data_IF_138231704089
#
_entry.id   IF_138231704089
#
_cell.length_a   1.000
_cell.length_b   1.000
_cell.length_c   1.000
_cell.angle_alpha   90.00
_cell.angle_beta   90.00
_cell.angle_gamma   90.00
#
_symmetry.space_group_name_H-M   'P 1'
#
loop_
_entity.id
_entity.type
_entity.pdbx_description
1 polymer ?
#
# COMPACT_ATOMS: atom_id res chain seq x y z
N UNK A 1 68.31 -12.12 -0.71
CA UNK A 1 68.49 -13.72 -0.86
C UNK A 1 67.81 -14.40 0.76
N UNK A 2 66.73 -14.53 0.19
CA UNK A 2 66.27 -16.01 0.45
C UNK A 2 64.55 -16.14 0.67
N UNK A 3 64.24 -17.40 -0.05
CA UNK A 3 62.97 -17.66 -0.71
C UNK A 3 62.12 -18.17 0.41
N UNK A 4 60.87 -18.03 0.82
CA UNK A 4 59.99 -19.08 1.96
C UNK A 4 59.21 -19.37 0.86
N UNK A 5 58.81 -20.48 0.44
CA UNK A 5 57.80 -21.05 -0.01
C UNK A 5 56.86 -21.52 0.77
N UNK A 6 55.59 -21.27 -0.02
CA UNK A 6 54.26 -22.08 0.30
C UNK A 6 54.72 -23.53 0.58
N UNK A 7 53.31 -23.73 1.53
CA UNK A 7 52.46 -25.08 2.10
C UNK A 7 51.97 -24.77 3.46
N UNK A 8 50.35 -25.00 2.87
CA UNK A 8 49.87 -25.91 3.87
C UNK A 8 49.07 -25.87 5.13
N UNK A 9 48.36 -24.46 5.10
CA UNK A 9 47.25 -25.45 6.72
C UNK A 9 45.43 -25.02 6.01
N UNK A 10 45.72 -26.54 5.38
CA UNK A 10 43.81 -26.25 5.46
C UNK A 10 43.78 -26.90 6.71
N UNK A 11 42.64 -25.81 7.15
CA UNK A 11 41.74 -25.93 8.52
C UNK A 11 40.49 -25.52 8.18
N UNK A 12 39.88 -26.21 8.00
CA UNK A 12 37.65 -25.81 7.90
C UNK A 12 37.67 -24.56 8.30
N UNK A 13 36.86 -23.62 7.68
CA UNK A 13 36.27 -22.95 7.43
C UNK A 13 34.79 -23.38 7.32
N UNK A 14 34.30 -24.07 7.72
CA UNK A 14 32.91 -24.41 8.11
C UNK A 14 32.59 -22.35 7.16
N UNK A 15 31.80 -22.97 5.48
CA UNK A 15 30.43 -21.96 5.42
C UNK A 15 29.49 -21.86 5.75
N UNK A 16 29.27 -20.98 7.09
CA UNK A 16 27.74 -20.71 7.39
C UNK A 16 27.44 -19.83 5.97
N UNK A 17 26.62 -21.12 5.19
CA UNK A 17 25.70 -20.95 4.10
C UNK A 17 24.44 -19.27 5.17
N UNK A 18 24.42 -17.97 4.10
CA UNK A 18 23.18 -17.52 5.16
C UNK A 18 22.09 -18.21 4.74
N UNK A 19 21.47 -19.10 6.01
CA UNK A 19 20.18 -19.05 5.92
C UNK A 19 19.60 -18.02 5.26
N UNK A 20 18.98 -18.22 3.98
CA UNK A 20 17.45 -17.37 3.65
C UNK A 20 16.69 -18.20 4.58
N UNK A 21 16.03 -17.04 5.51
CA UNK A 21 15.15 -17.63 6.22
C UNK A 21 13.87 -17.13 5.44
N UNK A 22 13.60 -18.14 5.03
CA UNK A 22 12.10 -18.16 4.20
C UNK A 22 11.02 -17.29 5.12
N UNK A 23 10.54 -16.09 4.24
CA UNK A 23 9.92 -15.07 4.79
C UNK A 23 8.68 -15.81 5.81
N UNK A 24 8.15 -16.93 5.18
CA UNK A 24 6.89 -17.40 5.62
C UNK A 24 7.41 -18.34 7.17
N UNK A 25 8.80 -18.79 7.25
CA UNK A 25 8.80 -18.97 8.48
C UNK A 25 8.42 -18.56 9.61
N UNK A 26 9.36 -16.98 9.17
CA UNK A 26 9.43 -15.70 10.14
C UNK A 26 8.49 -15.62 10.40
N UNK A 27 6.88 -15.35 9.83
CA UNK A 27 5.76 -15.17 9.96
C UNK A 27 5.40 -15.76 10.71
N UNK A 28 5.02 -17.09 10.71
CA UNK A 28 4.90 -18.02 11.49
C UNK A 28 5.69 -18.21 13.15
N UNK A 29 7.04 -17.86 12.92
CA UNK A 29 7.47 -17.99 14.08
C UNK A 29 7.01 -16.66 14.77
N UNK A 30 7.06 -15.29 14.68
CA UNK A 30 6.17 -14.37 14.85
C UNK A 30 4.75 -14.67 15.59
N UNK A 31 3.92 -15.44 15.11
CA UNK A 31 2.32 -15.48 15.15
C UNK A 31 2.47 -16.49 16.48
N UNK A 32 3.51 -17.96 16.60
CA UNK A 32 3.73 -18.44 17.31
C UNK A 32 4.17 -18.01 18.46
N UNK A 33 5.58 -17.40 18.62
CA UNK A 33 5.70 -16.38 20.18
C UNK A 33 4.81 -15.62 20.52
N UNK A 34 3.64 -14.76 20.07
CA UNK A 34 2.74 -14.23 20.56
C UNK A 34 1.44 -14.96 20.54
N UNK A 35 1.11 -15.69 20.35
CA UNK A 35 -0.67 -16.79 20.64
C UNK A 35 0.16 -17.93 21.40
N UNK A 36 1.11 -18.71 21.96
CA UNK A 36 2.12 -19.29 22.82
C UNK A 36 1.17 -20.77 21.87
N UNK A 37 1.07 -21.78 22.91
CA UNK A 37 0.85 -23.14 22.96
C UNK A 37 -0.79 -23.17 21.96
N UNK A 38 -0.72 -22.24 20.57
CA UNK A 38 -2.04 -22.15 20.14
C UNK A 38 -2.23 -23.99 19.52
N UNK A 39 -3.75 -23.78 19.11
CA UNK A 39 -4.28 -24.98 18.64
C UNK A 39 -3.95 -25.32 17.32
N UNK A 40 -3.93 -25.85 15.92
CA UNK A 40 -4.11 -25.73 15.02
C UNK A 40 -5.32 -24.74 14.56
N UNK A 41 -6.46 -24.94 15.04
CA UNK A 41 -7.60 -24.47 14.49
C UNK A 41 -7.22 -22.81 15.14
N UNK A 42 -6.43 -22.32 16.18
CA UNK A 42 -6.07 -21.39 15.99
C UNK A 42 -5.25 -20.70 15.33
N UNK A 43 -3.90 -21.32 14.75
CA UNK A 43 -2.61 -20.85 14.16
C UNK A 43 -3.59 -20.48 12.75
N UNK A 44 -4.21 -21.57 12.68
CA UNK A 44 -4.97 -20.90 11.01
C UNK A 44 -6.23 -20.08 11.16
N UNK A 45 -6.86 -19.49 12.45
CA UNK A 45 -8.06 -19.01 12.42
C UNK A 45 -6.88 -17.29 11.87
N UNK A 46 -6.13 -17.40 13.09
CA UNK A 46 -5.30 -16.41 12.62
C UNK A 46 -4.14 -16.04 11.68
N UNK A 47 -4.11 -17.01 10.89
CA UNK A 47 -3.26 -17.23 9.76
C UNK A 47 -3.79 -16.41 8.48
N UNK A 48 -5.49 -16.56 8.97
CA UNK A 48 -6.66 -16.71 7.93
C UNK A 48 -6.96 -15.13 7.64
N UNK A 49 -6.94 -14.76 9.19
CA UNK A 49 -7.21 -13.35 9.37
C UNK A 49 -6.39 -12.11 8.93
N UNK A 50 -4.66 -12.39 9.08
CA UNK A 50 -3.81 -11.76 8.58
C UNK A 50 -4.01 -11.88 7.27
N UNK A 51 -3.89 -13.10 6.32
CA UNK A 51 -3.93 -13.21 5.15
C UNK A 51 -5.26 -12.38 4.25
N UNK A 52 -6.47 -12.21 5.02
CA UNK A 52 -7.81 -11.36 4.82
C UNK A 52 -7.41 -9.65 4.79
N UNK A 53 -6.28 -9.78 6.02
CA UNK A 53 -6.17 -8.34 6.44
C UNK A 53 -6.43 -7.38 5.21
N UNK A 54 -5.42 -7.21 4.66
CA UNK A 54 -4.93 -6.16 3.67
C UNK A 54 -6.60 -6.00 2.26
N UNK A 55 -7.33 -7.17 2.31
CA UNK A 55 -8.30 -7.08 1.18
C UNK A 55 -9.18 -6.51 1.98
N UNK A 56 -9.83 -7.00 3.16
CA UNK A 56 -10.93 -6.05 4.18
C UNK A 56 -10.56 -4.71 4.44
N UNK A 57 -9.32 -4.58 4.46
CA UNK A 57 -9.02 -3.02 5.19
C UNK A 57 -9.16 -1.64 3.27
N UNK A 58 -8.65 -2.69 2.10
CA UNK A 58 -9.09 -2.06 1.26
C UNK A 58 -10.09 -2.01 0.32
N UNK A 59 -11.14 -2.78 0.84
CA UNK A 59 -12.56 -2.86 0.60
C UNK A 59 -13.35 -1.81 1.64
N UNK A 60 -12.88 -1.35 2.81
CA UNK A 60 -13.28 -0.63 3.74
C UNK A 60 -13.55 0.29 3.28
N UNK A 61 -12.15 1.22 2.92
CA UNK A 61 -11.21 2.40 2.70
C UNK A 61 -12.37 2.39 1.14
N UNK A 62 -12.26 1.36 0.17
CA UNK A 62 -12.54 1.71 -1.20
C UNK A 62 -14.00 2.39 -0.83
N UNK A 63 -14.83 1.63 -0.03
CA UNK A 63 -16.50 1.61 0.36
C UNK A 63 -16.91 3.35 0.72
N UNK A 64 -15.66 3.89 1.98
CA UNK A 64 -16.20 4.77 2.50
C UNK A 64 -15.56 6.17 1.54
N UNK A 65 -14.54 5.63 0.56
CA UNK A 65 -14.20 6.53 -0.23
C UNK A 65 -15.22 7.28 -1.55
N UNK A 66 -16.04 5.77 -1.71
CA UNK A 66 -16.52 6.26 -3.04
C UNK A 66 -17.95 5.74 -3.14
N UNK A 67 -18.36 5.85 -2.06
CA UNK A 67 -19.92 5.37 -1.60
C UNK A 67 -20.37 6.56 -1.64
N UNK A 68 -20.59 7.50 -2.20
CA UNK A 68 -20.98 8.65 -2.21
C UNK A 68 -21.24 9.54 -3.93
N UNK A 69 -22.61 10.41 -3.78
CA UNK A 69 -23.15 11.17 -4.93
C UNK A 69 -21.93 11.87 -6.19
N UNK A 70 -21.25 12.10 -5.38
CA UNK A 70 -20.72 13.30 -5.87
C UNK A 70 -19.20 13.24 -5.44
N UNK A 71 -18.05 14.44 -5.87
CA UNK A 71 -17.06 14.77 -4.95
C UNK A 71 -17.15 15.44 -4.18
N UNK A 72 -16.77 15.51 -2.78
CA UNK A 72 -16.41 16.24 -2.07
C UNK A 72 -15.15 15.61 -1.20
N UNK A 73 -14.37 16.35 -0.54
CA UNK A 73 -12.69 16.53 -0.08
C UNK A 73 -12.26 15.19 -0.10
N UNK A 74 -11.63 14.23 0.27
CA UNK A 74 -11.16 12.84 -0.28
C UNK A 74 -11.84 11.64 -0.72
N UNK A 75 -13.64 12.22 -0.80
CA UNK A 75 -14.36 11.03 -1.54
C UNK A 75 -14.95 11.73 -2.65
N UNK A 76 -15.17 10.36 -3.24
CA UNK A 76 -16.26 10.56 -5.00
C UNK A 76 -16.30 9.41 -5.51
N UNK A 77 -17.47 9.15 -6.23
CA UNK A 77 -18.11 7.93 -6.91
C UNK A 77 -16.58 7.02 -7.68
N UNK A 78 -16.86 5.71 -7.51
CA UNK A 78 -16.25 5.24 -8.66
C UNK A 78 -16.22 6.01 -10.29
N UNK A 79 -14.85 5.62 -10.90
CA UNK A 79 -14.64 6.45 -12.12
C UNK A 79 -14.82 7.99 -12.62
N UNK A 80 -14.24 8.06 -11.28
CA UNK A 80 -14.19 9.88 -11.45
C UNK A 80 -12.62 9.88 -10.53
N UNK A 81 -11.71 11.10 -10.40
CA UNK A 81 -10.42 11.20 -10.12
C UNK A 81 -10.93 12.11 -9.45
N UNK A 82 -10.56 12.14 -7.50
CA UNK A 82 -10.31 13.03 -6.55
C UNK A 82 -9.28 13.87 -6.45
N UNK A 83 -8.99 14.93 -7.26
CA UNK A 83 -8.07 15.90 -7.16
C UNK A 83 -7.16 16.67 -5.76
N UNK A 84 -6.82 16.53 -5.27
CA UNK A 84 -6.30 17.04 -4.46
C UNK A 84 -5.52 18.51 -5.10
N UNK A 85 -6.03 19.49 -4.79
CA UNK A 85 -5.43 20.69 -5.31
C UNK A 85 -4.20 21.58 -4.54
N UNK A 86 -4.03 21.16 -3.23
CA UNK A 86 -3.23 21.95 -2.18
C UNK A 86 -2.67 20.78 -1.70
N UNK A 87 -1.14 20.90 -0.76
CA UNK A 87 -0.45 20.41 0.35
C UNK A 87 -1.70 20.18 1.35
N UNK A 88 -1.46 19.47 2.07
CA UNK A 88 -2.22 19.55 3.47
C UNK A 88 -2.01 20.32 4.55
N UNK A 89 -2.39 21.65 5.25
CA UNK A 89 -2.17 22.25 5.95
C UNK A 89 -1.20 21.81 7.52
N UNK A 90 -0.33 22.56 8.12
CA UNK A 90 0.57 21.57 8.93
C UNK A 90 -0.05 20.96 10.41
N UNK A 91 -1.24 21.61 10.17
CA UNK A 91 -2.80 21.15 11.31
C UNK A 91 -3.23 20.04 10.77
N UNK A 92 -3.26 19.46 9.61
CA UNK A 92 -3.99 18.19 9.21
C UNK A 92 -3.98 17.02 9.97
N UNK A 93 -4.89 16.23 10.24
CA UNK A 93 -4.73 14.97 11.05
C UNK A 93 -5.25 13.96 10.65
N UNK A 94 -6.14 13.70 9.52
CA UNK A 94 -6.17 12.83 8.63
C UNK A 94 -5.62 11.83 8.09
N UNK A 95 -4.81 11.75 7.00
CA UNK A 95 -4.56 10.26 6.83
C UNK A 95 -2.83 10.48 7.74
N UNK A 96 -2.13 9.09 7.89
CA UNK A 96 -1.14 9.70 8.47
C UNK A 96 0.23 9.83 7.38
N UNK A 97 0.60 10.36 7.68
CA UNK A 97 2.04 11.09 6.74
C UNK A 97 1.95 11.12 5.53
N UNK A 98 0.84 12.25 5.20
CA UNK A 98 0.80 12.68 3.63
C UNK A 98 1.95 13.48 3.46
N UNK A 99 2.32 13.33 1.71
CA UNK A 99 3.57 14.19 1.49
C UNK A 99 3.25 16.18 1.68
N UNK A 100 4.19 16.55 1.21
CA UNK A 100 4.62 18.31 0.88
C UNK A 100 5.65 18.05 -0.79
N UNK A 101 5.35 17.76 -1.40
CA UNK A 101 5.81 17.46 -2.72
C UNK A 101 5.32 16.83 -3.97
N UNK A 102 3.82 16.21 -3.56
CA UNK A 102 2.99 15.79 -4.69
C UNK A 102 1.54 15.85 -4.29
N UNK A 103 0.95 16.27 -5.59
CA UNK A 103 -0.76 16.54 -5.38
C UNK A 103 -1.34 15.24 -5.93
N UNK A 104 -2.19 14.54 -5.04
CA UNK A 104 -2.95 13.41 -5.03
C UNK A 104 -3.84 13.92 -6.16
N UNK A 105 -3.75 12.45 -7.11
CA UNK A 105 -4.80 11.97 -7.86
C UNK A 105 -5.71 10.84 -7.18
N UNK A 106 -6.79 10.61 -6.78
CA UNK A 106 -6.99 9.54 -6.47
C UNK A 106 -8.85 9.01 -7.28
N UNK A 107 -8.59 7.96 -7.94
CA UNK A 107 -9.86 6.75 -8.29
C UNK A 107 -9.96 5.43 -8.18
N UNK A 108 -10.93 5.31 -7.76
CA UNK A 108 -11.88 4.31 -7.43
C UNK A 108 -12.20 3.40 -8.92
N UNK A 109 -12.00 2.37 -9.13
CA UNK A 109 -12.50 1.51 -10.56
C UNK A 109 -13.45 1.09 -9.97
N UNK A 110 -14.31 0.35 -11.30
CA UNK A 110 -15.29 -0.98 -10.92
C UNK A 110 -15.43 -1.73 -12.61
N UNK A 111 -13.97 -2.75 -12.42
CA UNK A 111 -13.70 -3.14 -13.92
C UNK A 111 -14.84 -4.53 -14.10
N UNK A 112 -15.97 -4.67 -12.89
CA UNK A 112 -16.61 -5.70 -13.54
C UNK A 112 -17.58 -5.90 -14.97
N UNK A 113 -18.16 -4.51 -15.13
CA UNK A 113 -18.83 -4.33 -15.92
C UNK A 113 -18.50 -4.29 -17.87
N UNK A 114 -17.06 -3.33 -17.60
CA UNK A 114 -16.50 -3.17 -18.60
C UNK A 114 -14.99 -2.40 -18.57
N UNK A 115 -13.84 -2.93 -19.28
CA UNK A 115 -12.63 -1.98 -19.02
C UNK A 115 -13.16 -0.64 -19.20
N UNK A 116 -11.80 0.39 -18.90
CA UNK A 116 -11.63 1.07 -18.16
C UNK A 116 -10.79 2.07 -19.13
N UNK A 117 -10.06 3.17 -19.59
CA UNK A 117 -9.50 3.86 -20.43
C UNK A 117 -9.26 4.98 -19.19
N UNK A 118 -7.73 5.03 -18.98
CA UNK A 118 -7.31 5.91 -18.29
C UNK A 118 -6.49 6.62 -19.04
N UNK A 119 -6.66 8.24 -19.06
CA UNK A 119 -5.65 9.20 -20.28
C UNK A 119 -5.35 10.02 -19.23
N UNK A 120 -4.10 10.20 -19.33
CA UNK A 120 -2.73 11.74 -19.05
C UNK A 120 -2.52 12.87 -19.87
N UNK A 121 -2.36 14.11 -20.07
CA UNK A 121 -1.65 14.22 -20.93
C UNK A 121 -0.27 14.88 -21.18
N UNK A 122 0.31 15.34 -22.11
CA UNK A 122 1.84 15.33 -21.80
C UNK A 122 1.97 16.62 -20.55
N UNK A 123 3.00 15.30 -19.55
CA UNK A 123 3.14 15.91 -18.62
C UNK A 123 4.92 16.50 -18.93
N UNK A 124 5.48 16.78 -19.34
CA UNK A 124 6.76 17.29 -19.83
C UNK A 124 7.79 16.50 -19.09
N UNK A 125 8.77 17.57 -18.84
CA UNK A 125 9.80 16.81 -17.62
C UNK A 125 9.05 16.63 -15.96
N UNK A 126 7.72 16.72 -15.93
CA UNK A 126 7.17 17.27 -14.80
C UNK A 126 7.28 15.32 -13.90
N UNK A 127 7.72 15.17 -12.69
CA UNK A 127 8.00 13.97 -12.26
C UNK A 127 6.13 13.93 -11.64
N UNK A 128 5.55 12.27 -12.01
CA UNK A 128 4.36 11.76 -11.68
C UNK A 128 4.79 10.35 -11.90
N UNK A 129 3.55 9.55 -11.47
CA UNK A 129 3.51 8.75 -11.27
C UNK A 129 1.88 8.31 -10.82
N UNK A 130 1.77 6.75 -11.36
CA UNK A 130 -0.08 6.71 -11.16
C UNK A 130 -0.16 5.14 -10.71
N UNK A 131 0.10 4.49 -9.22
CA UNK A 131 0.61 3.36 -9.18
C UNK A 131 -0.76 3.05 -9.18
N UNK A 132 -1.18 1.95 -9.27
CA UNK A 132 -2.66 1.35 -9.52
C UNK A 132 -2.62 -0.28 -8.65
N UNK A 133 -3.58 -0.21 -7.60
CA UNK A 133 -3.30 -0.84 -6.58
C UNK A 133 -4.56 -2.14 -6.49
N UNK A 134 -4.35 -3.23 -6.66
CA UNK A 134 -5.73 -4.16 -6.46
C UNK A 134 -6.31 -4.49 -5.49
N UNK A 135 -7.57 -5.48 -5.01
CA UNK A 135 -8.21 -5.12 -4.03
C UNK A 135 -7.30 -6.08 -2.59
N UNK A 136 -6.20 -6.49 -3.11
CA UNK A 136 -4.93 -7.28 -2.00
C UNK A 136 -3.91 -5.92 -2.05
N UNK A 137 -4.04 -4.81 -2.64
CA UNK A 137 -2.88 -4.08 -2.47
C UNK A 137 -1.73 -3.90 -2.73
N UNK A 138 -1.35 -5.38 -3.51
CA UNK A 138 -0.28 -4.92 -4.21
C UNK A 138 -0.39 -4.39 -5.91
N UNK A 139 0.70 -3.28 -5.51
CA UNK A 139 0.78 -2.40 -6.74
C UNK A 139 0.89 -3.31 -8.16
N UNK A 140 0.06 -3.48 -9.34
CA UNK A 140 -0.70 -4.28 -10.65
C UNK A 140 0.25 -3.38 -11.95
N UNK A 141 0.31 -2.01 -11.76
CA UNK A 141 1.22 -1.03 -12.78
C UNK A 141 1.45 -0.04 -12.45
N UNK A 142 2.37 0.74 -12.55
CA UNK A 142 3.04 1.96 -12.38
C UNK A 142 2.97 2.95 -13.61
N UNK A 143 2.25 3.65 -14.26
CA UNK A 143 2.13 4.40 -15.10
C UNK A 143 3.28 5.39 -14.93
N UNK A 144 4.22 6.21 -15.13
CA UNK A 144 4.43 7.71 -14.73
C UNK A 144 6.09 7.73 -15.60
N UNK A 145 6.75 9.47 -15.23
CA UNK A 145 8.03 9.61 -15.80
C UNK A 145 8.87 8.18 -15.70
N UNK A 146 8.47 7.03 -14.62
CA UNK A 146 9.96 6.26 -15.11
C UNK A 146 9.73 4.75 -15.61
N UNK A 147 8.50 4.88 -15.85
CA UNK A 147 7.75 3.62 -16.84
C UNK A 147 7.29 3.86 -18.12
N UNK A 148 6.73 4.89 -18.46
CA UNK A 148 5.71 5.13 -19.55
C UNK A 148 6.47 6.70 -20.07
N UNK A 149 7.34 7.84 -19.63
CA UNK A 149 7.33 8.78 -20.12
C UNK A 149 6.66 9.49 -19.80
N UNK A 150 6.99 11.25 -20.49
CA UNK A 150 6.18 12.07 -19.83
C UNK A 150 4.97 12.14 -20.95
N UNK A 151 4.94 11.73 -21.78
CA UNK A 151 4.54 12.05 -23.31
C UNK A 151 2.82 11.70 -23.02
N UNK A 152 1.89 12.21 -23.47
CA UNK A 152 0.32 12.26 -23.22
C UNK A 152 0.32 10.74 -23.75
N UNK A 153 -0.41 9.56 -23.22
CA UNK A 153 -0.48 8.67 -23.13
C UNK A 153 -2.38 7.90 -22.84
N UNK A 154 -2.81 6.72 -23.07
CA UNK A 154 -3.61 6.13 -22.91
C UNK A 154 -3.36 4.55 -22.36
N UNK A 155 -4.33 4.81 -21.67
CA UNK A 155 -3.66 2.87 -20.81
C UNK A 155 -5.58 1.87 -20.92
N UNK A 156 -5.73 0.59 -21.25
CA UNK A 156 -6.64 0.46 -21.26
C UNK A 156 -6.27 -0.74 -19.87
N UNK A 157 -7.65 -0.53 -19.08
CA UNK A 157 -7.27 -1.07 -17.62
C UNK A 157 -8.50 -2.57 -17.62
N UNK A 158 -8.12 -3.39 -17.52
CA UNK A 158 -9.41 -5.10 -17.82
C UNK A 158 -9.68 -5.40 -16.73
N UNK A 159 -10.23 -5.67 -15.86
CA UNK A 159 -10.66 -6.54 -14.87
C UNK A 159 -10.50 -8.20 -15.14
N UNK A 160 -10.78 -9.04 -14.02
CA UNK A 160 -10.53 -10.40 -14.22
C UNK A 160 -11.60 -10.87 -15.38
N UNK A 161 -11.12 -11.84 -16.41
CA UNK A 161 -11.69 -12.78 -17.30
C UNK A 161 -12.00 -11.50 -18.64
N UNK A 162 -11.87 -10.37 -18.68
CA UNK A 162 -11.95 -9.50 -19.47
C UNK A 162 -11.12 -10.31 -20.46
N UNK A 163 -11.15 -10.66 -22.36
CA UNK A 163 -11.17 -11.38 -23.25
C UNK A 163 -11.19 -10.46 -24.86
N UNK A 164 -11.81 -9.20 -24.35
CA UNK A 164 -12.03 -8.76 -25.66
C UNK A 164 -10.98 -7.79 -26.33
N UNK A 165 -10.77 -7.06 -27.46
CA UNK A 165 -9.79 -6.44 -28.45
C UNK A 165 -9.26 -5.46 -27.67
N UNK A 166 -7.70 -5.05 -27.49
CA UNK A 166 -7.06 -3.90 -27.02
C UNK A 166 -7.51 -2.69 -27.78
N UNK A 167 -7.46 -1.85 -27.80
CA UNK A 167 -7.79 -0.66 -29.03
C UNK A 167 -6.01 -0.41 -29.66
N UNK A 168 -5.96 -0.33 -30.90
CA UNK A 168 -4.64 -0.13 -31.41
C UNK A 168 -4.04 1.37 -30.53
N UNK A 169 -2.38 0.57 -30.71
CA UNK A 169 -1.38 1.90 -29.79
C UNK A 169 -1.75 2.07 -28.26
N UNK A 170 -3.11 1.33 -27.76
CA UNK A 170 -2.84 1.15 -26.62
C UNK A 170 -2.34 0.00 -25.65
N UNK A 171 -1.67 0.16 -24.80
CA UNK A 171 -1.48 -0.62 -23.55
C UNK A 171 -2.57 -1.30 -22.39
N UNK A 172 -2.55 -2.75 -22.70
CA UNK A 172 -3.52 -2.96 -21.79
C UNK A 172 -2.96 -3.36 -20.46
N UNK A 173 -3.11 -2.95 -18.93
CA UNK A 173 -3.33 -3.05 -17.75
C UNK A 173 -4.52 -4.07 -17.18
N UNK A 174 -3.68 -5.28 -17.07
CA UNK A 174 -4.70 -6.39 -16.46
C UNK A 174 -4.60 -6.15 -14.40
N UNK A 175 -6.23 -6.07 -14.28
CA UNK A 175 -5.79 -6.13 -12.91
C UNK A 175 -6.87 -7.48 -12.58
N UNK A 176 -6.05 -7.57 -11.49
CA UNK A 176 -6.40 -9.11 -10.99
C UNK A 176 -7.62 -8.99 -10.00
N UNK A 177 -8.25 -7.96 -9.92
CA UNK A 177 -9.46 -7.57 -8.92
C UNK A 177 -10.45 -6.83 -9.84
N UNK A 178 -11.83 -7.14 -9.47
CA UNK A 178 -12.82 -6.43 -10.07
C UNK A 178 -12.52 -4.61 -9.97
N UNK A 179 -12.15 -4.58 -8.22
CA UNK A 179 -12.30 -3.09 -8.19
C UNK A 179 -10.45 -2.67 -8.14
N UNK A 180 -10.14 -1.26 -8.47
CA UNK A 180 -8.56 -1.33 -8.79
C UNK A 180 -8.46 0.25 -8.13
N UNK A 181 -7.57 0.43 -7.58
CA UNK A 181 -7.40 2.27 -6.91
C UNK A 181 -6.07 2.40 -7.74
N UNK A 182 -6.45 3.85 -8.49
CA UNK A 182 -5.38 4.29 -9.39
C UNK A 182 -5.23 5.57 -8.39
N UNK A 183 -3.98 6.01 -7.80
CA UNK A 183 -3.19 6.74 -6.82
C UNK A 183 -2.21 7.50 -7.24
N UNK A 184 -2.75 8.18 -7.78
CA UNK A 184 -1.89 9.08 -8.98
C UNK A 184 -1.13 10.53 -8.09
N UNK A 185 0.74 10.47 -8.22
CA UNK A 185 1.24 11.78 -7.42
C UNK A 185 1.58 12.31 -8.68
N UNK A 186 1.85 14.08 -8.66
CA UNK A 186 2.13 14.67 -9.79
C UNK A 186 2.49 15.92 -8.45
N UNK A 187 4.16 15.94 -9.40
CA UNK A 187 5.15 16.81 -8.53
C UNK A 187 4.98 18.20 -8.32
N UNK A 188 5.04 19.01 -7.48
CA UNK A 188 4.62 20.46 -7.07
C UNK A 188 6.10 21.09 -6.48
N UNK A 189 5.98 22.26 -6.60
CA UNK A 189 7.31 22.92 -5.73
C UNK A 189 6.84 23.85 -4.69
N UNK A 190 5.23 23.83 -4.10
CA UNK A 190 4.44 24.33 -3.19
C UNK A 190 4.35 25.94 -3.36
N UNK A 191 4.82 26.17 -4.61
CA UNK A 191 4.04 27.91 -4.95
C UNK A 191 2.55 27.98 -5.42
N UNK A 192 2.05 28.81 -5.58
CA UNK A 192 0.57 28.84 -5.68
C UNK A 192 0.29 29.14 -7.48
N UNK A 193 1.74 29.37 -8.02
CA UNK A 193 1.59 29.16 -9.45
C UNK A 193 1.72 27.38 -10.11
N UNK A 194 2.38 26.70 -9.37
CA UNK A 194 2.99 25.38 -9.37
C UNK A 194 1.76 24.82 -9.11
N UNK A 195 1.11 24.76 -8.26
CA UNK A 195 -0.08 24.09 -8.13
C UNK A 195 -1.08 24.24 -9.03
N UNK A 196 -1.04 25.85 -9.68
CA UNK A 196 -2.81 26.25 -10.73
C UNK A 196 -2.22 25.30 -12.08
N UNK A 197 -0.76 25.55 -12.11
CA UNK A 197 -0.17 24.30 -13.41
C UNK A 197 -0.05 22.88 -12.83
N UNK A 198 0.00 22.07 -12.10
CA UNK A 198 -0.59 20.96 -11.57
C UNK A 198 -2.31 20.83 -11.53
N UNK A 199 -2.72 21.64 -11.21
CA UNK A 199 -4.30 21.74 -11.36
C UNK A 199 -5.11 21.18 -12.61
N UNK A 200 -3.78 22.30 -13.38
CA UNK A 200 -4.62 22.15 -14.55
C UNK A 200 -4.21 21.18 -15.85
N UNK A 201 -3.26 20.34 -15.47
CA UNK A 201 -2.63 19.04 -15.41
C UNK A 201 -3.87 17.96 -15.19
N UNK A 202 -4.13 17.68 -13.76
CA UNK A 202 -5.09 16.85 -13.25
C UNK A 202 -6.70 17.10 -13.84
N UNK A 203 -7.04 18.40 -14.26
CA UNK A 203 -8.11 18.43 -15.29
C UNK A 203 -8.25 17.79 -16.40
N UNK A 204 -7.39 17.25 -17.03
CA UNK A 204 -7.04 16.43 -17.84
C UNK A 204 -6.74 15.25 -17.66
N UNK A 205 -6.91 14.73 -16.83
CA UNK A 205 -6.72 13.10 -16.12
C UNK A 205 -8.28 12.85 -16.13
N UNK A 206 -8.47 11.50 -17.38
CA UNK A 206 -9.88 11.23 -18.04
C UNK A 206 -9.78 9.61 -17.70
N UNK A 207 -11.05 9.06 -17.18
CA UNK A 207 -11.22 7.57 -17.21
C UNK A 207 -12.53 7.95 -17.74
N UNK A 208 -12.65 6.91 -18.92
CA UNK A 208 -13.76 6.90 -19.44
C UNK A 208 -13.75 5.15 -19.70
N UNK A 209 -15.35 4.61 -19.94
CA UNK A 209 -15.55 3.59 -20.09
C UNK A 209 -15.38 3.19 -21.46
N UNK A 210 -14.72 1.55 -21.95
CA UNK A 210 -13.93 1.34 -23.06
C UNK A 210 -15.19 1.75 -24.25
N UNK A 211 -16.63 1.37 -23.88
CA UNK A 211 -17.51 1.47 -25.40
C UNK A 211 -18.05 2.93 -25.84
N UNK A 212 -17.76 4.10 -24.65
CA UNK A 212 -17.59 5.42 -25.00
C UNK A 212 -16.31 6.20 -25.25
N UNK A 213 -14.77 5.02 -25.32
CA UNK A 213 -13.71 6.04 -25.58
C UNK A 213 -13.84 6.57 -27.06
N UNK A 214 -13.66 7.33 -27.25
CA UNK A 214 -13.28 8.48 -28.57
C UNK A 214 -14.60 8.80 -28.87
N UNK A 215 -15.56 9.01 -27.75
CA UNK A 215 -16.82 9.66 -28.36
C UNK A 215 -17.65 10.34 -27.11
N UNK A 216 -18.36 11.56 -27.37
CA UNK A 216 -19.14 12.11 -25.91
C UNK A 216 -19.37 11.30 -25.12
N UNK A 217 -18.53 11.71 -23.87
CA UNK A 217 -18.70 10.64 -22.52
C UNK A 217 -19.39 11.82 -21.39
N UNK A 218 -21.24 11.33 -21.07
CA UNK A 218 -21.15 12.19 -19.54
C UNK A 218 -20.92 11.29 -18.67
N UNK A 219 -20.50 11.62 -17.77
CA UNK A 219 -20.20 10.66 -16.33
C UNK A 219 -21.31 10.65 -15.20
N UNK A 220 -21.83 9.60 -14.88
CA UNK A 220 -22.66 9.38 -13.99
C UNK A 220 -22.43 8.35 -13.07
N UNK A 221 -22.22 9.44 -11.63
CA UNK A 221 -22.12 7.89 -10.03
C UNK A 221 -23.03 6.94 -10.12
N UNK A 222 -22.27 6.02 -10.02
CA UNK A 222 -22.92 4.85 -9.56
C UNK A 222 -24.34 5.13 -8.29
N UNK A 223 -25.06 4.43 -7.77
CA UNK A 223 -25.89 4.18 -7.13
C UNK A 223 -25.35 4.26 -5.72
N UNK A 224 -25.56 4.97 -4.57
CA UNK A 224 -25.10 4.85 -3.42
C UNK A 224 -25.93 3.76 -2.59
N UNK A 225 -25.06 3.02 -2.11
CA UNK A 225 -25.41 1.81 -1.02
C UNK A 225 -25.96 2.41 0.33
N UNK A 226 -27.05 2.21 0.34
CA UNK A 226 -27.25 3.47 1.96
C UNK A 226 -27.28 2.21 2.82
N UNK A 227 -27.04 1.29 2.72
CA UNK A 227 -26.37 -0.17 4.11
C UNK A 227 -24.98 -0.78 3.66
N UNK A 228 -23.93 -0.58 3.60
CA UNK A 228 -22.98 -0.39 3.14
C UNK A 228 -22.37 -1.80 4.68
N UNK A 229 -22.92 -1.78 5.54
CA UNK A 229 -22.65 -2.59 6.82
C UNK A 229 -21.72 -2.56 7.78
N UNK A 230 -21.28 -1.04 7.89
CA UNK A 230 -20.12 -0.57 8.85
C UNK A 230 -20.38 0.84 8.74
N UNK A 231 -19.55 1.56 9.46
CA UNK A 231 -19.36 2.91 9.87
C UNK A 231 -19.12 3.41 8.34
N UNK A 232 -19.08 4.39 8.30
CA UNK A 232 -18.63 5.28 6.78
C UNK A 232 -17.70 6.44 6.91
N UNK A 233 -17.72 6.85 8.41
CA UNK A 233 -16.71 7.73 9.18
C UNK A 233 -15.89 7.04 9.81
N UNK A 234 -15.63 6.14 10.45
CA UNK A 234 -14.78 5.62 11.34
C UNK A 234 -13.88 5.63 10.95
N UNK A 235 -12.46 5.48 11.18
CA UNK A 235 -11.44 5.01 10.88
C UNK A 235 -10.98 3.28 10.28
N UNK A 236 -10.81 3.07 8.93
CA UNK A 236 -10.91 1.30 8.26
C UNK A 236 -10.36 0.93 9.60
N UNK A 237 -9.16 0.59 10.06
CA UNK A 237 -8.91 -0.33 11.35
C UNK A 237 -9.87 -0.22 12.41
N UNK A 238 -10.85 0.62 13.01
CA UNK A 238 -11.53 0.75 14.03
C UNK A 238 -13.10 -0.09 13.43
N UNK A 239 -13.60 0.49 12.42
CA UNK A 239 -14.57 -0.60 11.41
C UNK A 239 -14.08 -2.48 11.47
N UNK A 240 -12.99 -2.61 11.27
CA UNK A 240 -11.86 -4.11 11.62
C UNK A 240 -12.32 -4.57 12.76
N UNK A 241 -11.70 -3.70 13.74
CA UNK A 241 -11.89 -4.22 14.94
C UNK A 241 -13.24 -4.23 14.86
N UNK A 242 -14.10 -3.83 14.97
CA UNK A 242 -15.60 -3.74 15.48
C UNK A 242 -16.21 -4.97 14.63
N UNK A 243 -15.68 -5.45 13.50
CA UNK A 243 -16.57 -6.80 12.95
C UNK A 243 -16.07 -8.45 13.70
N UNK A 244 -17.29 -9.02 14.18
CA UNK A 244 -16.87 -10.24 14.67
C UNK A 244 -15.98 -11.11 13.66
N UNK A 245 -15.41 -12.15 13.89
CA UNK A 245 -14.54 -12.82 13.51
C UNK A 245 -15.53 -13.36 12.37
N UNK A 246 -16.97 -13.92 12.30
CA UNK A 246 -17.56 -14.39 11.42
C UNK A 246 -18.13 -13.62 10.24
N UNK A 247 -18.28 -12.63 10.79
CA UNK A 247 -18.55 -11.25 9.96
C UNK A 247 -17.33 -10.90 9.01
N UNK A 248 -15.99 -10.90 9.44
CA UNK A 248 -15.16 -10.47 8.78
C UNK A 248 -14.41 -12.08 7.99
N UNK A 249 -14.64 -13.18 8.09
CA UNK A 249 -14.59 -13.99 7.34
C UNK A 249 -15.83 -14.67 5.95
N UNK A 250 -16.59 -14.19 6.47
CA UNK A 250 -17.98 -14.23 5.61
C UNK A 250 -17.51 -12.87 4.62
N UNK A 251 -17.13 -11.80 4.87
CA UNK A 251 -16.92 -10.66 3.95
C UNK A 251 -15.90 -11.21 3.17
N UNK A 252 -14.77 -11.76 3.74
CA UNK A 252 -13.46 -12.53 3.43
C UNK A 252 -13.45 -13.74 2.13
N UNK A 253 -14.32 -14.36 2.43
CA UNK A 253 -15.07 -15.70 1.76
C UNK A 253 -15.80 -14.85 -0.03
N UNK A 254 -16.76 -13.68 0.48
CA UNK A 254 -17.64 -13.32 -0.09
C UNK A 254 -16.31 -12.28 -1.62
N UNK A 255 -15.83 -11.75 -0.89
CA UNK A 255 -14.93 -11.14 -1.66
C UNK A 255 -13.58 -12.01 -2.57
N UNK A 256 -13.71 -13.07 -2.16
CA UNK A 256 -12.44 -13.77 -2.94
C UNK A 256 -13.38 -14.52 -3.94
N UNK A 257 -14.69 -14.81 -3.65
CA UNK A 257 -15.75 -15.66 -4.50
C UNK A 257 -15.95 -14.38 -5.55
N UNK A 258 -16.45 -12.85 -5.81
CA UNK A 258 -16.62 -12.19 -6.86
C UNK A 258 -15.85 -11.04 -7.22
N UNK A 259 -15.11 -10.69 -6.05
CA UNK A 259 -14.43 -9.54 -6.60
C UNK A 259 -12.80 -9.34 -6.56
N UNK A 260 -12.18 -10.05 -5.84
CA UNK A 260 -10.99 -10.36 -5.29
C UNK A 260 -10.55 -11.99 -5.13
N UNK A 261 -10.72 -12.15 -6.61
CA UNK A 261 -10.17 -13.86 -6.79
C UNK A 261 -8.72 -14.18 -6.21
N UNK A 262 -8.10 -15.01 -5.05
CA UNK A 262 -7.20 -15.48 -4.87
C UNK A 262 -5.91 -15.76 -5.79
N UNK A 263 -4.78 -15.65 -5.78
CA UNK A 263 -3.81 -15.70 -6.87
C UNK A 263 -3.49 -17.29 -6.69
N UNK A 264 -3.06 -17.94 -7.49
CA UNK A 264 -2.47 -19.55 -7.55
C UNK A 264 -1.51 -19.60 -6.40
N UNK A 265 -0.63 -18.87 -5.94
CA UNK A 265 0.51 -19.06 -4.75
C UNK A 265 -0.37 -19.29 -3.53
N UNK A 266 -1.61 -18.60 -3.61
CA UNK A 266 -2.32 -18.40 -2.25
C UNK A 266 -2.89 -19.56 -2.40
N UNK A 267 -2.97 -21.01 -2.95
CA UNK A 267 -3.44 -22.57 -2.67
C UNK A 267 -3.37 -23.02 -1.66
N UNK A 268 -1.62 -22.87 -0.87
CA UNK A 268 -1.74 -23.33 0.13
C UNK A 268 -2.67 -22.84 1.36
N UNK A 269 -2.66 -21.71 1.23
CA UNK A 269 -2.95 -21.36 2.32
C UNK A 269 -5.10 -20.95 2.08
N UNK A 270 -5.26 -21.02 1.00
CA UNK A 270 -6.60 -21.51 1.26
C UNK A 270 -7.11 -22.94 1.80
N UNK A 271 -6.10 -23.93 1.15
CA UNK A 271 -6.26 -25.43 1.85
C UNK A 271 -6.34 -24.98 2.87
N UNK A 272 -5.35 -24.52 4.24
CA UNK A 272 -5.74 -24.61 5.32
C UNK A 272 -7.00 -23.72 6.58
N UNK A 273 -7.06 -22.78 5.16
CA UNK A 273 -8.33 -22.00 5.51
C UNK A 273 -9.72 -22.82 5.55
N UNK A 274 -9.40 -23.64 4.74
CA UNK A 274 -11.27 -25.03 4.26
C UNK A 274 -11.57 -25.57 5.60
N UNK A 275 -10.19 -26.16 6.02
CA UNK A 275 -10.35 -26.77 7.16
C UNK A 275 -11.07 -26.42 8.69
N UNK A 276 -11.03 -24.76 8.25
CA UNK A 276 -11.77 -24.40 9.99
C UNK A 276 -13.01 -23.51 8.80
N UNK A 277 -13.65 -24.30 7.47
CA UNK A 277 -14.63 -23.88 7.30
C UNK A 277 -14.62 -22.56 6.30
N UNK A 278 -12.93 -21.95 5.92
CA UNK A 278 -13.41 -20.99 4.83
C UNK A 278 -12.78 -20.85 3.86
N UNK A 279 -13.68 -20.41 2.84
CA UNK A 279 -13.93 -21.06 1.37
C UNK A 279 -13.87 -19.45 0.35
N UNK A 280 -13.64 -19.32 -0.91
CA UNK A 280 -14.05 -18.60 -1.57
C UNK A 280 -15.34 -18.54 -2.16
N UNK A 281 -16.29 -17.53 -1.67
CA UNK A 281 -17.68 -17.45 -2.07
C UNK A 281 -18.68 -18.46 -1.34
N UNK A 282 -17.96 -18.98 -0.22
CA UNK A 282 -18.74 -19.81 0.74
C UNK A 282 -19.09 -19.17 1.77
N UNK A 283 -20.44 -19.18 2.30
CA UNK A 283 -20.75 -18.71 3.67
C UNK A 283 -19.78 -19.07 4.81
N UNK A 284 -19.50 -18.70 5.76
CA UNK A 284 -18.18 -18.57 6.92
C UNK A 284 -19.64 -18.92 8.24
N UNK A 285 -20.09 -19.60 8.76
CA UNK A 285 -21.06 -20.05 9.64
C UNK A 285 -20.83 -20.77 10.86
N UNK A 286 -19.67 -19.92 11.80
CA UNK A 286 -19.16 -20.39 12.80
C UNK A 286 -20.17 -21.27 14.03
N UNK A 287 -21.59 -21.20 14.15
CA UNK A 287 -22.45 -22.01 14.70
C UNK A 287 -22.51 -22.95 14.18
N UNK A 288 -22.04 -23.64 13.14
CA UNK A 288 -21.63 -25.43 12.48
C UNK A 288 -20.28 -25.91 12.87
N UNK A 289 -19.25 -25.12 12.99
CA UNK A 289 -17.67 -25.26 13.67
C UNK A 289 -18.01 -26.28 14.98
N UNK A 290 -16.74 -27.07 15.04
CA UNK A 290 -16.04 -27.69 16.24
C UNK A 290 -16.48 -26.33 17.26
N UNK A 291 -16.78 -26.90 18.62
CA UNK A 291 -16.01 -25.54 19.92
C UNK A 291 -14.49 -25.15 19.88
N UNK A 292 -13.68 -25.97 19.52
CA UNK A 292 -12.42 -25.64 19.44
C UNK A 292 -12.26 -24.85 18.50
N UNK A 293 -12.76 -24.42 17.11
CA UNK A 293 -12.67 -23.53 16.31
C UNK A 293 -13.57 -22.33 16.77
N UNK A 294 -14.53 -22.51 17.20
CA UNK A 294 -15.31 -21.29 18.13
C UNK A 294 -14.83 -20.71 18.90
N UNK A 295 -14.04 -21.30 19.86
CA UNK A 295 -13.10 -20.88 21.11
C UNK A 295 -11.86 -20.10 19.86
N UNK A 296 -10.93 -20.49 19.02
CA UNK A 296 -10.29 -20.16 18.53
C UNK A 296 -10.31 -18.52 17.62
N UNK A 297 -11.92 -18.50 17.57
CA UNK A 297 -12.43 -17.50 16.95
C UNK A 297 -13.17 -15.97 17.96
N UNK A 298 -13.04 -16.16 19.29
CA UNK A 298 -13.01 -15.60 19.89
C UNK A 298 -11.61 -14.35 20.50
N UNK A 299 -12.06 -13.37 20.47
CA UNK A 299 -11.11 -12.04 20.21
C UNK A 299 -10.41 -11.86 19.14
N UNK A 300 -10.78 -12.81 18.37
CA UNK A 300 -9.46 -12.60 17.16
C UNK A 300 -9.14 -11.51 16.51
N UNK A 301 -9.94 -10.26 16.19
CA UNK A 301 -9.51 -9.34 15.94
C UNK A 301 -8.64 -8.64 16.39
N UNK A 302 -9.39 -8.62 17.44
CA UNK A 302 -8.08 -7.93 18.78
C UNK A 302 -6.45 -8.42 18.49
N UNK A 303 -6.33 -9.82 19.09
CA UNK A 303 -5.41 -10.84 19.35
C UNK A 303 -4.60 -10.77 17.56
N UNK A 304 -5.39 -10.68 16.48
CA UNK A 304 -4.85 -10.35 15.35
C UNK A 304 -3.88 -8.84 15.01
N UNK A 305 -4.82 -8.01 15.77
CA UNK A 305 -4.79 -6.62 14.67
C UNK A 305 -2.72 -6.74 16.27
N UNK A 306 -3.28 -7.15 17.12
CA UNK A 306 -1.40 -7.42 18.34
C UNK A 306 -0.12 -7.55 17.66
N UNK A 307 -1.14 -8.70 16.62
CA UNK A 307 0.03 -9.82 16.06
C UNK A 307 0.54 -8.98 15.17
N UNK A 308 -0.28 -8.43 14.40
CA UNK A 308 0.69 -7.61 12.97
C UNK A 308 1.53 -6.20 13.58
N UNK A 309 0.61 -5.73 14.59
CA UNK A 309 1.86 -4.68 14.95
C UNK A 309 2.79 -4.99 15.74
N UNK A 310 3.05 -6.08 16.49
CA UNK A 310 4.17 -6.60 16.76
C UNK A 310 5.07 -7.04 15.79
N UNK A 311 4.39 -7.11 14.39
CA UNK A 311 5.15 -7.51 12.81
C UNK A 311 5.97 -6.03 12.34
N UNK A 312 5.30 -5.17 12.83
CA UNK A 312 6.47 -4.04 12.40
C UNK A 312 7.67 -4.21 12.21
N UNK A 313 8.63 -4.37 13.78
CA UNK A 313 9.48 -4.28 13.96
C UNK A 313 10.68 -5.36 13.19
N UNK A 314 9.94 -6.07 12.28
CA UNK A 314 10.23 -7.54 10.89
C UNK A 314 10.58 -6.18 9.93
N UNK A 315 9.77 -5.29 9.28
CA UNK A 315 9.72 -5.43 8.14
C UNK A 315 11.28 -4.30 7.33
N UNK A 316 12.12 -3.92 8.40
CA UNK A 316 12.80 -3.31 7.48
C UNK A 316 14.09 -3.59 8.06
N UNK A 317 15.38 -3.36 7.70
CA UNK A 317 17.07 -3.74 7.99
C UNK A 317 17.14 -2.44 8.26
N UNK A 318 17.80 -2.32 9.35
CA UNK A 318 18.46 -1.30 10.61
C UNK A 318 19.87 -1.24 9.88
N UNK A 319 20.01 -0.36 9.04
CA UNK A 319 21.42 0.61 8.74
C UNK A 319 21.36 1.55 9.28
N UNK A 320 22.70 1.61 10.09
CA UNK A 320 23.21 3.12 10.93
C UNK A 320 22.10 3.72 11.35
N UNK A 321 21.33 3.15 12.66
CA UNK A 321 20.55 3.74 12.74
C UNK A 321 19.25 4.17 11.85
N UNK A 322 18.94 3.62 10.99
CA UNK A 322 17.73 3.79 10.19
C UNK A 322 17.18 2.94 9.77
N UNK A 323 15.85 2.39 9.44
CA UNK A 323 15.03 1.76 9.28
C UNK A 323 14.54 1.73 7.42
N UNK A 324 14.86 0.84 6.58
CA UNK A 324 14.42 1.06 5.63
C UNK A 324 13.49 -0.85 4.87
N UNK A 325 12.19 -0.23 4.70
CA UNK A 325 11.66 -1.21 4.45
C UNK A 325 11.93 -1.46 2.75
N UNK A 326 11.83 -2.44 2.74
CA UNK A 326 12.08 -3.13 0.98
C UNK A 326 10.75 -3.87 0.46
N UNK A 327 10.91 -4.34 -0.69
CA UNK A 327 9.55 -5.20 -1.49
C UNK A 327 8.08 -4.45 -0.84
N UNK A 328 7.97 -3.59 -0.86
CA UNK A 328 6.64 -2.96 -0.33
C UNK A 328 6.03 -2.69 -2.21
N UNK A 329 4.63 -2.93 -1.95
CA UNK A 329 3.75 -2.81 -3.20
C UNK A 329 3.85 -4.31 -3.65
N UNK A 330 5.07 -5.21 -3.58
CA UNK A 330 4.87 -6.48 -3.98
C UNK A 330 5.02 -7.58 -3.13
N UNK A 331 4.16 -8.01 -3.00
CA UNK A 331 4.25 -8.77 -1.37
C UNK A 331 4.19 -10.51 -1.59
N UNK A 332 3.82 -10.85 -2.86
CA UNK A 332 3.78 -12.49 -2.88
C UNK A 332 3.08 -13.02 -1.68
N UNK A 333 3.54 -13.73 -0.90
CA UNK A 333 2.69 -15.23 -0.11
C UNK A 333 3.11 -14.19 1.47
N UNK A 334 4.08 -13.28 1.30
CA UNK A 334 4.59 -12.58 2.82
C UNK A 334 2.99 -11.78 3.19
N UNK A 335 1.99 -12.89 4.10
CA UNK A 335 0.93 -12.15 4.10
C UNK A 335 0.96 -11.19 5.54
N UNK A 336 2.04 -11.68 6.22
CA UNK A 336 2.27 -10.63 7.33
C UNK A 336 2.69 -8.97 6.84
N UNK A 337 3.41 -8.90 6.00
CA UNK A 337 3.83 -7.85 5.71
C UNK A 337 3.10 -7.32 5.01
N UNK A 338 2.57 -7.47 3.91
CA UNK A 338 1.39 -7.01 3.58
C UNK A 338 0.03 -6.73 4.42
N UNK A 339 -0.13 -7.53 5.44
CA UNK A 339 -0.89 -7.07 6.63
C UNK A 339 -0.28 -5.95 7.90
N UNK A 340 0.79 -5.54 7.87
CA UNK A 340 1.44 -4.72 8.22
C UNK A 340 1.18 -3.33 7.38
N UNK A 341 1.72 -3.55 6.29
CA UNK A 341 1.12 -2.36 5.58
C UNK A 341 0.00 -1.63 5.46
N UNK A 342 -1.16 -2.57 5.47
CA UNK A 342 -2.36 -2.46 4.89
C UNK A 342 -3.03 -1.76 6.55
N UNK A 343 -2.09 -2.03 8.25
CA UNK A 343 -2.52 -1.37 9.06
C UNK A 343 -1.96 -0.10 9.40
N UNK A 344 -0.96 0.14 9.13
CA UNK A 344 0.25 1.31 9.41
C UNK A 344 0.90 1.85 8.28
N UNK A 345 0.87 2.08 7.21
CA UNK A 345 0.94 2.38 5.47
C UNK A 345 0.61 2.08 4.16
N UNK A 346 -1.07 1.82 4.28
CA UNK A 346 -1.62 1.45 3.28
C UNK A 346 -2.34 2.95 2.26
N UNK A 347 -1.71 2.86 1.01
CA UNK A 347 -1.41 1.46 0.15
C UNK A 347 0.14 2.06 0.29
N UNK A 348 1.41 1.39 -0.16
CA UNK A 348 2.68 1.63 -0.46
C UNK A 348 2.35 1.54 -1.85
N UNK A 349 4.11 2.41 -2.44
CA UNK A 349 4.23 2.20 -3.45
C UNK A 349 5.42 1.61 -4.10
N UNK A 350 5.81 0.95 -4.90
CA UNK A 350 6.88 0.38 -5.05
C UNK A 350 8.34 1.04 -4.77
N UNK A 351 9.58 0.19 -4.16
CA UNK A 351 10.73 1.14 -4.08
C UNK A 351 11.65 1.69 -4.92
N UNK A 352 11.74 1.08 -6.39
CA UNK A 352 11.94 2.59 -7.42
C UNK A 352 10.94 3.75 -7.63
N UNK A 353 9.86 3.74 -7.09
CA UNK A 353 9.29 5.04 -7.16
C UNK A 353 9.35 6.13 -5.87
N UNK A 354 9.36 5.30 -4.92
CA UNK A 354 9.28 6.00 -3.15
C UNK A 354 10.06 5.18 -2.37
N UNK A 355 10.78 5.70 -1.35
CA UNK A 355 11.67 5.24 -0.33
C UNK A 355 11.68 5.48 0.63
N UNK A 356 11.41 5.14 2.03
CA UNK A 356 10.61 5.65 3.17
C UNK A 356 11.41 5.21 4.26
N UNK A 357 12.90 6.10 4.18
CA UNK A 357 14.07 5.93 5.47
C UNK A 357 13.33 6.63 6.88
N UNK A 358 13.47 5.71 7.73
CA UNK A 358 13.07 6.15 8.82
C UNK A 358 13.84 6.01 10.32
N UNK A 359 14.04 7.08 11.06
CA UNK A 359 14.76 6.85 12.30
C UNK A 359 13.77 7.44 13.63
N UNK A 360 13.77 6.65 14.73
CA UNK A 360 12.96 7.20 16.10
C UNK A 360 14.23 7.45 17.19
N UNK A 361 15.56 7.50 16.84
CA UNK A 361 17.06 7.79 17.72
C UNK A 361 18.05 9.10 16.43
N UNK A 362 18.43 9.31 17.69
CA UNK A 362 20.05 10.49 17.04
C UNK A 362 20.79 9.42 17.13
N UNK A 363 21.53 9.80 16.83
CA UNK A 363 23.68 9.15 16.65
C UNK A 363 24.05 8.59 17.68
N UNK A 364 23.51 8.90 18.63
CA UNK A 364 23.93 8.57 20.39
C UNK A 364 22.94 7.51 20.96
N UNK A 365 21.96 6.68 19.75
CA UNK A 365 20.66 5.89 20.17
C UNK A 365 19.99 6.70 21.27
N UNK A 366 19.37 8.11 21.19
CA UNK A 366 18.16 8.55 22.41
C UNK A 366 17.32 8.87 21.24
N UNK A 367 16.15 8.55 22.18
CA UNK A 367 14.64 9.08 21.45
C UNK A 367 14.99 10.29 20.91
N UNK A 368 14.77 10.44 19.96
CA UNK A 368 14.19 11.82 19.19
C UNK A 368 12.57 12.79 19.93
N UNK A 369 13.07 13.52 20.35
CA UNK A 369 12.20 14.55 21.51
C UNK A 369 11.96 15.86 20.85
N UNK A 370 10.74 16.26 19.80
CA UNK A 370 10.37 17.47 19.68
C UNK A 370 10.89 19.00 20.41
N UNK A 371 11.31 18.69 21.66
CA UNK A 371 11.93 19.97 22.43
C UNK A 371 13.18 20.50 21.91
N UNK A 372 14.03 19.39 21.38
CA UNK A 372 15.17 19.18 20.41
C UNK A 372 15.81 19.84 18.90
N UNK A 373 16.21 20.52 18.73
CA UNK A 373 16.76 20.58 17.65
C UNK A 373 17.65 19.27 16.90
N UNK A 374 17.63 18.83 15.47
CA UNK A 374 18.11 17.31 14.64
C UNK A 374 18.67 18.67 13.40
N UNK A 375 20.22 17.51 12.97
CA UNK A 375 20.58 18.41 12.09
C UNK A 375 20.92 16.72 11.31
N UNK A 376 20.59 16.48 9.78
CA UNK A 376 20.79 15.61 9.31
C UNK A 376 21.35 16.07 8.19
N UNK A 377 22.79 15.20 8.10
CA UNK A 377 24.19 15.69 7.15
C UNK A 377 23.89 14.77 6.02
N UNK A 378 24.53 14.89 4.97
CA UNK A 378 24.60 13.86 3.97
C UNK A 378 26.29 14.46 3.64
N UNK A 379 27.11 13.50 3.33
CA UNK A 379 28.53 14.29 3.01
C UNK A 379 28.60 14.46 1.80
N UNK A 380 29.58 15.18 1.09
CA UNK A 380 29.65 15.48 -0.21
C UNK A 380 29.24 14.45 -1.34
N UNK A 381 28.24 14.52 -2.19
CA UNK A 381 27.92 13.53 -3.65
C UNK A 381 27.21 11.95 -2.44
N UNK A 382 26.98 12.08 -1.36
CA UNK A 382 26.04 10.92 -0.23
C UNK A 382 25.00 11.44 -0.77
N UNK A 383 24.01 12.48 -1.14
CA UNK A 383 22.71 12.39 -0.79
C UNK A 383 22.35 11.15 -1.28
N UNK A 384 20.76 10.98 -1.10
CA UNK A 384 19.54 9.86 -1.66
C UNK A 384 19.76 9.99 -3.07
N UNK A 385 20.07 8.92 -4.18
CA UNK A 385 19.78 8.97 -6.05
C UNK A 385 18.39 9.63 -5.70
N UNK A 386 18.20 10.46 -6.61
CA UNK A 386 16.96 11.13 -6.91
C UNK A 386 17.12 10.93 -8.14
N UNK A 387 16.48 10.37 -9.08
CA UNK A 387 16.24 10.88 -10.86
C UNK A 387 15.08 11.69 -10.86
N UNK A 388 14.26 11.97 -9.57
CA UNK A 388 13.28 13.46 -10.00
C UNK A 388 14.42 14.54 -9.51
N UNK A 389 13.91 15.53 -10.90
CA UNK A 389 14.43 17.41 -11.12
C UNK A 389 13.63 17.78 -9.60
N UNK A 390 14.50 17.94 -8.55
CA UNK A 390 14.46 18.88 -7.51
C UNK A 390 14.65 18.19 -6.31
N UNK A 391 14.73 19.47 -5.77
CA UNK A 391 14.81 19.27 -3.94
C UNK A 391 14.34 18.40 -3.49
N UNK A 392 15.47 16.75 -2.56
CA UNK A 392 14.11 15.92 -2.04
C UNK A 392 13.67 16.62 -1.09
N UNK A 393 12.02 17.14 -0.82
CA UNK A 393 12.22 17.96 0.72
C UNK A 393 11.75 16.33 1.66
N UNK A 394 12.70 16.64 2.60
CA UNK A 394 12.38 16.14 3.98
C UNK A 394 11.36 16.45 4.76
N UNK A 395 10.49 15.47 5.02
CA UNK A 395 9.35 15.94 5.90
C UNK A 395 9.49 15.25 7.11
N UNK A 396 8.67 15.68 8.40
CA UNK A 396 8.61 15.56 9.49
C UNK A 396 6.99 14.85 9.64
N UNK A 397 6.67 13.93 10.04
CA UNK A 397 5.98 13.22 10.85
C UNK A 397 5.86 13.39 12.78
N UNK A 398 5.13 14.09 13.27
CA UNK A 398 4.73 13.94 14.13
C UNK A 398 4.10 12.91 14.89
N UNK A 399 3.75 12.24 16.44
CA UNK A 399 3.33 11.69 16.72
C UNK A 399 1.74 11.98 16.36
N UNK A 400 0.81 12.77 15.88
CA UNK A 400 0.06 13.17 16.20
C UNK A 400 -0.40 13.26 14.44
N UNK A 401 0.58 12.85 13.78
CA UNK A 401 0.12 12.64 12.29
C UNK A 401 0.40 14.19 11.29
N UNK A 402 1.00 15.01 11.77
CA UNK A 402 1.03 16.59 11.26
C UNK A 402 2.08 16.29 10.44
N UNK A 403 2.64 17.23 9.43
CA UNK A 403 3.31 17.66 8.49
C UNK A 403 4.27 19.17 9.27
N UNK A 404 5.08 19.27 9.48
CA UNK A 404 5.95 20.46 9.08
C UNK A 404 6.81 20.15 8.06
N UNK A 405 6.90 21.71 7.26
CA UNK A 405 8.17 22.22 6.09
C UNK A 405 9.64 21.87 6.90
N UNK A 406 10.52 21.06 6.32
CA UNK A 406 11.68 21.14 6.76
C UNK A 406 12.21 22.08 5.94
N UNK A 407 13.13 23.62 6.28
CA UNK A 407 13.88 24.42 5.24
C UNK A 407 14.84 23.46 5.17
N UNK A 408 15.46 23.64 3.59
CA UNK A 408 16.30 23.00 2.97
C UNK A 408 17.19 24.05 3.46
N UNK A 409 18.56 24.49 3.59
CA UNK A 409 19.57 25.38 3.64
C UNK A 409 20.44 25.15 2.23
N UNK A 410 20.14 25.89 0.93
CA UNK A 410 20.77 25.79 -0.41
C UNK A 410 22.27 25.76 -0.59
N UNK A 411 23.11 25.83 0.12
CA UNK A 411 24.70 25.24 -0.01
C UNK A 411 25.72 24.72 0.46
N UNK A 412 24.79 23.37 1.60
CA UNK A 412 25.55 22.30 2.08
C UNK A 412 24.40 21.08 1.80
N UNK A 413 24.48 19.97 1.75
CA UNK A 413 23.45 19.33 1.94
C UNK A 413 22.86 18.80 3.54
N UNK A 414 22.65 19.58 4.39
CA UNK A 414 21.96 19.43 5.75
C UNK A 414 20.83 20.00 5.59
N UNK A 415 19.53 19.30 6.32
CA UNK A 415 18.07 19.10 6.95
C UNK A 415 18.25 19.44 7.71
N UNK A 416 17.90 20.77 8.32
CA UNK A 416 17.80 21.34 9.76
C UNK A 416 16.76 20.97 10.19
N UNK A 417 16.33 20.40 10.91
CA UNK A 417 15.01 19.82 11.46
C UNK A 417 14.55 20.58 12.79
N UNK A 418 13.57 21.50 12.85
CA UNK A 418 13.39 22.44 13.98
C UNK A 418 11.80 22.13 14.27
#
# INVERSE_FOLDING_TARGET
MTLFTRRNLVTGAALAAPLIANPSLVSAQVSEALVGSASDAERIAMDAYIYGYSLITTEVTRVQMSNVPALGGLHGPMGQFINVKRYPPADYRGVSAPNADTLYSAAWLDLGAEPTVFSHPDMGDRYFLFPMYSLWMPVVECPGARTTGGRAASFLITGPGWSGQVPSGMREIKSPTRYLLILGRTYANGTDADFAAVNALQEQYKLVPLSSFGKPFTFHAPPVDPNPGFSMTDKPQSVILSMSAEDYFNRLARLMGTAAPPAPEDGPMLARMARIGIAPGQPFEAAKLDLTVREALRDLPQRALAVIGAGRSSLGNEVNGWTVTKGLGRYGINYMKRGVVAAFGWPANLEEDAVYPNTTVDSEGRVLNGANKYTLTFAAGQTPPSTASGPSPCTRSTKAGGLYPIASTSSQSACAMT
#
